data_IF_431038830503
#
_entry.id   IF_431038830503
#
_cell.length_a   1.000
_cell.length_b   1.000
_cell.length_c   1.000
_cell.angle_alpha   90.00
_cell.angle_beta   90.00
_cell.angle_gamma   90.00
#
_symmetry.space_group_name_H-M   'P 1'
#
loop_
_entity.id
_entity.type
_entity.pdbx_description
1 polymer ?
#
# COMPACT_ATOMS: atom_id res chain seq x y z
N UNK A 1 -12.59 -22.30 -18.76
CA UNK A 1 -12.01 -21.52 -17.84
C UNK A 1 -11.35 -22.84 -16.72
N UNK A 2 -10.35 -21.95 -15.79
CA UNK A 2 -10.17 -23.54 -15.07
C UNK A 2 -10.56 -23.63 -13.51
N UNK A 3 -10.72 -24.64 -13.39
CA UNK A 3 -10.95 -24.93 -12.32
C UNK A 3 -10.72 -24.22 -11.12
N UNK A 4 -9.34 -22.91 -11.26
CA UNK A 4 -8.60 -22.44 -10.25
C UNK A 4 -10.02 -20.66 -10.16
N UNK A 5 -10.04 -20.56 -11.61
CA UNK A 5 -10.41 -19.57 -12.01
C UNK A 5 -12.20 -19.50 -11.24
N UNK A 6 -12.59 -20.61 -11.58
CA UNK A 6 -14.29 -20.88 -11.48
C UNK A 6 -13.96 -20.70 -9.63
N UNK A 7 -13.59 -21.02 -8.79
CA UNK A 7 -13.76 -20.97 -7.76
C UNK A 7 -13.29 -19.88 -7.09
N UNK A 8 -12.46 -19.10 -7.42
CA UNK A 8 -12.34 -17.72 -7.02
C UNK A 8 -12.99 -16.87 -7.27
N UNK A 9 -13.79 -16.82 -8.77
CA UNK A 9 -14.65 -15.93 -9.30
C UNK A 9 -16.18 -16.51 -8.04
N UNK A 10 -16.58 -17.63 -7.54
CA UNK A 10 -17.75 -17.96 -7.01
C UNK A 10 -17.26 -17.43 -5.58
N UNK A 11 -16.14 -18.04 -5.37
CA UNK A 11 -15.52 -17.31 -3.62
C UNK A 11 -16.41 -15.98 -3.55
N UNK A 12 -15.36 -14.88 -4.90
CA UNK A 12 -15.33 -13.61 -4.72
C UNK A 12 -16.77 -13.21 -4.43
N UNK A 13 -17.30 -13.60 -5.37
CA UNK A 13 -18.70 -12.81 -5.36
C UNK A 13 -19.91 -13.22 -4.33
N UNK A 14 -19.75 -13.93 -3.51
CA UNK A 14 -20.45 -14.66 -2.30
C UNK A 14 -19.51 -14.03 -1.29
N UNK A 15 -18.44 -13.31 -1.26
CA UNK A 15 -17.50 -12.94 0.04
C UNK A 15 -18.13 -10.90 -0.17
N UNK A 16 -17.78 -10.57 -1.37
CA UNK A 16 -18.45 -9.52 -1.22
C UNK A 16 -19.84 -8.99 -0.92
N UNK A 17 -21.18 -10.28 -1.41
CA UNK A 17 -22.39 -10.23 -1.74
C UNK A 17 -22.50 -10.01 0.13
N UNK A 18 -21.78 -10.93 0.89
CA UNK A 18 -22.02 -10.75 2.26
C UNK A 18 -21.10 -9.48 3.02
N UNK A 19 -20.21 -9.64 2.42
CA UNK A 19 -19.37 -7.70 2.96
C UNK A 19 -20.46 -6.48 2.90
N UNK A 20 -20.84 -6.11 1.88
CA UNK A 20 -21.62 -5.38 1.07
C UNK A 20 -22.81 -5.70 1.75
N UNK A 21 -23.62 -6.55 2.16
CA UNK A 21 -24.83 -6.80 2.35
C UNK A 21 -25.83 -6.33 1.39
N UNK A 22 -25.50 -6.42 0.21
CA UNK A 22 -26.16 -6.38 -0.61
C UNK A 22 -26.45 -7.47 -1.85
N UNK A 23 -27.14 -8.34 -2.72
CA UNK A 23 -26.83 -9.75 -3.03
C UNK A 23 -26.13 -8.97 -4.53
N UNK A 24 -25.16 -9.79 -5.10
CA UNK A 24 -24.98 -9.30 -6.76
C UNK A 24 -26.00 -8.74 -7.53
N UNK A 25 -26.58 -7.65 -8.46
CA UNK A 25 -27.63 -7.21 -8.73
C UNK A 25 -27.70 -7.31 -10.16
N UNK A 26 -27.26 -8.78 -10.87
CA UNK A 26 -27.98 -9.63 -11.60
C UNK A 26 -27.91 -11.21 -11.48
N UNK A 27 -28.55 -11.96 -12.42
CA UNK A 27 -29.21 -12.66 -13.09
C UNK A 27 -27.97 -14.06 -12.98
N UNK A 28 -26.89 -13.32 -13.85
CA UNK A 28 -25.86 -15.08 -14.29
C UNK A 28 -24.37 -13.27 -14.35
N UNK A 29 -23.37 -14.17 -13.89
CA UNK A 29 -22.10 -13.37 -14.46
C UNK A 29 -20.86 -14.53 -15.55
N UNK A 30 -21.23 -14.00 -16.64
CA UNK A 30 -20.08 -14.21 -17.47
C UNK A 30 -18.54 -14.06 -17.35
N UNK A 31 -17.20 -14.98 -17.42
CA UNK A 31 -16.09 -14.41 -17.41
C UNK A 31 -15.59 -14.78 -18.75
N UNK A 32 -15.51 -14.10 -19.36
CA UNK A 32 -15.25 -13.86 -21.08
C UNK A 32 -13.30 -13.77 -21.38
N UNK A 33 -12.75 -14.67 -21.46
CA UNK A 33 -11.52 -14.48 -21.97
C UNK A 33 -11.37 -13.94 -24.01
N UNK A 34 -10.76 -13.04 -23.68
CA UNK A 34 -11.30 -12.26 -25.22
C UNK A 34 -9.59 -12.27 -26.05
N UNK A 35 -8.61 -12.79 -26.94
CA UNK A 35 -7.64 -12.30 -27.66
C UNK A 35 -7.59 -11.10 -28.06
N UNK A 36 -6.24 -10.64 -28.02
CA UNK A 36 -5.53 -9.07 -27.73
C UNK A 36 -6.54 -8.10 -27.48
N UNK A 37 -7.00 -8.78 -26.05
CA UNK A 37 -7.68 -7.52 -25.29
C UNK A 37 -6.87 -6.43 -24.60
N UNK A 38 -6.85 -5.32 -24.81
CA UNK A 38 -5.78 -4.41 -24.84
C UNK A 38 -5.47 -4.07 -23.06
N UNK A 39 -6.72 -3.60 -22.19
CA UNK A 39 -6.26 -4.03 -20.80
C UNK A 39 -6.34 -5.38 -19.99
N UNK A 40 -5.98 -5.13 -18.78
CA UNK A 40 -6.29 -6.46 -17.92
C UNK A 40 -7.47 -7.37 -18.53
N UNK A 41 -8.91 -6.32 -17.50
CA UNK A 41 -10.23 -6.78 -17.77
C UNK A 41 -11.12 -5.55 -18.01
N UNK A 42 -12.18 -5.70 -18.15
CA UNK A 42 -13.20 -4.44 -18.23
C UNK A 42 -14.84 -5.00 -17.13
N UNK A 43 -15.13 -4.45 -16.46
CA UNK A 43 -16.23 -5.04 -15.41
C UNK A 43 -17.57 -5.07 -16.31
N UNK A 44 -17.73 -5.03 -17.22
CA UNK A 44 -19.11 -5.09 -18.00
C UNK A 44 -20.24 -5.96 -17.33
N UNK A 45 -21.14 -5.32 -16.50
CA UNK A 45 -22.41 -5.98 -15.93
C UNK A 45 -22.68 -7.32 -16.44
N UNK A 46 -22.93 -8.51 -15.78
CA UNK A 46 -23.16 -9.79 -15.96
C UNK A 46 -21.98 -10.36 -17.33
N UNK A 47 -21.36 -9.62 -17.75
CA UNK A 47 -20.09 -10.19 -19.02
C UNK A 47 -19.04 -9.78 -18.78
N UNK A 48 -18.08 -9.75 -17.81
CA UNK A 48 -16.49 -9.24 -17.48
C UNK A 48 -15.80 -10.13 -18.61
N UNK A 49 -15.18 -8.68 -19.19
CA UNK A 49 -14.18 -9.22 -20.51
C UNK A 49 -12.99 -8.98 -19.79
N UNK A 50 -12.14 -10.07 -20.19
CA UNK A 50 -10.57 -10.27 -19.65
C UNK A 50 -9.19 -10.53 -20.69
N UNK A 51 -8.04 -10.16 -20.82
CA UNK A 51 -7.10 -10.27 -21.14
C UNK A 51 -6.81 -11.68 -21.15
N UNK A 52 -6.86 -12.45 -22.12
CA UNK A 52 -6.33 -14.12 -21.99
C UNK A 52 -5.48 -14.46 -20.75
N UNK A 53 -4.13 -13.38 -20.86
CA UNK A 53 -3.36 -13.94 -19.63
C UNK A 53 -3.81 -13.41 -18.48
N UNK A 54 -4.75 -12.47 -18.51
CA UNK A 54 -5.32 -12.33 -16.97
C UNK A 54 -6.59 -13.00 -16.27
N UNK A 55 -6.87 -13.93 -17.09
CA UNK A 55 -8.09 -15.27 -16.70
C UNK A 55 -7.34 -16.76 -17.25
N UNK A 56 -6.54 -17.10 -18.28
CA UNK A 56 -6.60 -18.21 -18.38
C UNK A 56 -5.50 -18.89 -17.91
N UNK A 57 -5.34 -19.80 -16.85
CA UNK A 57 -4.00 -20.53 -16.02
C UNK A 57 -4.21 -22.04 -16.12
N UNK A 58 -2.89 -22.83 -16.71
CA UNK A 58 -2.33 -24.03 -16.53
C UNK A 58 -1.98 -24.00 -15.19
N UNK A 59 -2.56 -24.70 -14.31
CA UNK A 59 -2.46 -25.11 -12.49
C UNK A 59 -1.55 -25.83 -12.59
N UNK A 60 -1.06 -26.65 -13.54
CA UNK A 60 0.31 -27.64 -13.47
C UNK A 60 1.43 -26.94 -13.36
N UNK A 61 1.65 -25.79 -14.65
CA UNK A 61 2.58 -25.09 -14.92
C UNK A 61 2.93 -23.26 -14.31
N UNK A 62 1.65 -23.03 -13.89
CA UNK A 62 1.87 -21.57 -13.33
C UNK A 62 2.33 -21.66 -11.60
N UNK A 63 3.10 -20.31 -11.96
CA UNK A 63 3.84 -20.09 -10.27
C UNK A 63 3.01 -19.37 -9.86
N UNK A 64 3.09 -19.16 -9.02
CA UNK A 64 2.56 -18.91 -7.48
C UNK A 64 2.04 -17.07 -7.82
N UNK A 65 2.97 -16.43 -8.34
CA UNK A 65 2.67 -15.29 -8.98
C UNK A 65 1.94 -15.21 -9.79
N UNK A 66 1.77 -15.66 -10.48
CA UNK A 66 0.63 -15.83 -11.81
C UNK A 66 -0.90 -16.50 -11.24
N UNK A 67 -0.85 -17.22 -10.32
CA UNK A 67 -1.97 -17.86 -9.57
C UNK A 67 -2.44 -15.87 -8.83
N UNK A 68 -1.44 -15.61 -8.10
CA UNK A 68 -2.00 -14.60 -7.74
C UNK A 68 -3.01 -13.40 -7.97
N UNK A 69 -2.24 -13.27 -9.13
CA UNK A 69 -2.28 -11.91 -10.09
C UNK A 69 -3.85 -12.36 -10.89
N UNK A 70 -4.26 -13.87 -11.50
CA UNK A 70 -5.54 -14.40 -11.55
C UNK A 70 -6.58 -13.79 -10.91
N UNK A 71 -5.89 -14.23 -9.69
CA UNK A 71 -6.98 -14.22 -8.34
C UNK A 71 -7.13 -12.91 -7.70
N UNK A 72 -6.41 -12.10 -7.79
CA UNK A 72 -6.73 -10.44 -7.71
C UNK A 72 -7.36 -9.55 -8.56
N UNK A 73 -7.11 -10.26 -10.03
CA UNK A 73 -7.99 -9.85 -11.55
C UNK A 73 -9.06 -10.03 -10.88
N UNK A 74 -9.51 -11.37 -11.16
CA UNK A 74 -11.01 -11.68 -11.19
C UNK A 74 -11.52 -11.42 -9.60
N UNK A 75 -11.15 -11.17 -8.50
CA UNK A 75 -11.99 -10.28 -7.20
C UNK A 75 -11.93 -9.33 -7.64
N UNK A 76 -11.14 -8.53 -8.50
CA UNK A 76 -11.15 -6.89 -8.58
C UNK A 76 -12.22 -6.59 -9.65
N UNK A 77 -12.49 -7.61 -10.58
CA UNK A 77 -13.63 -7.15 -12.09
C UNK A 77 -14.93 -7.73 -11.32
N UNK A 78 -15.33 -8.87 -10.01
CA UNK A 78 -16.04 -8.70 -9.23
C UNK A 78 -16.59 -7.98 -8.38
N UNK A 79 -15.53 -6.98 -7.59
CA UNK A 79 -15.92 -5.85 -6.74
C UNK A 79 -16.75 -4.86 -7.42
N UNK A 80 -15.95 -4.69 -8.94
CA UNK A 80 -17.07 -3.49 -9.66
C UNK A 80 -18.50 -3.62 -9.64
N UNK A 81 -19.09 -4.91 -9.34
CA UNK A 81 -20.50 -4.78 -9.71
C UNK A 81 -21.32 -3.64 -8.55
N UNK A 82 -20.14 -4.09 -7.44
CA UNK A 82 -20.91 -2.89 -6.70
C UNK A 82 -20.30 -1.56 -6.53
N UNK A 83 -18.85 -1.80 -6.54
CA UNK A 83 -18.10 -0.24 -6.95
C UNK A 83 -18.03 0.13 -8.46
N UNK A 84 -19.32 0.69 -9.35
CA UNK A 84 -18.98 1.17 -10.47
C UNK A 84 -20.32 1.01 -11.43
N UNK A 85 -20.84 -0.38 -11.36
CA UNK A 85 -22.27 -1.41 -12.03
C UNK A 85 -23.12 -0.48 -10.80
N UNK A 86 -23.06 -1.28 -9.16
CA UNK A 86 -24.78 -0.67 -8.63
C UNK A 86 -23.87 0.68 -8.43
N UNK A 87 -23.01 1.03 -7.61
CA UNK A 87 -23.00 2.62 -7.66
C UNK A 87 -21.72 3.14 -8.49
N UNK A 88 -22.11 4.21 -9.08
CA UNK A 88 -20.97 4.63 -10.50
C UNK A 88 -20.69 6.00 -10.45
N UNK A 89 -19.59 6.48 -9.92
CA UNK A 89 -19.09 8.12 -10.04
C UNK A 89 -20.03 8.81 -11.06
N UNK A 90 -20.22 9.75 -10.24
CA UNK A 90 -20.97 11.03 -10.97
C UNK A 90 -20.10 11.87 -12.01
N UNK A 91 -18.72 11.38 -11.91
CA UNK A 91 -17.83 12.24 -12.91
C UNK A 91 -16.50 11.21 -12.86
N UNK A 92 -15.93 11.40 -14.20
CA UNK A 92 -14.59 10.86 -14.51
C UNK A 92 -13.67 11.46 -13.40
N UNK A 93 -13.89 12.43 -12.63
CA UNK A 93 -12.84 12.84 -11.38
C UNK A 93 -12.87 11.78 -10.18
N UNK A 94 -13.92 11.13 -10.28
CA UNK A 94 -14.38 10.08 -9.39
C UNK A 94 -14.22 8.97 -9.68
N UNK A 95 -13.28 8.68 -10.71
CA UNK A 95 -12.41 7.44 -10.84
C UNK A 95 -12.28 6.60 -9.39
N UNK A 96 -11.56 6.87 -9.00
CA UNK A 96 -11.20 6.51 -7.70
C UNK A 96 -11.79 5.57 -6.97
N UNK A 97 -13.32 6.15 -7.43
CA UNK A 97 -14.64 5.47 -6.06
C UNK A 97 -14.67 4.22 -6.54
N UNK A 98 -14.04 4.20 -7.83
CA UNK A 98 -14.49 2.55 -8.63
C UNK A 98 -13.08 1.87 -8.21
N UNK A 99 -12.68 2.26 -8.81
CA UNK A 99 -10.65 1.98 -9.27
C UNK A 99 -10.25 1.46 -7.95
N UNK A 100 -10.38 2.44 -7.02
CA UNK A 100 -9.42 1.93 -5.56
C UNK A 100 -10.31 1.21 -4.47
N UNK A 101 -11.67 1.06 -4.45
CA UNK A 101 -12.21 0.02 -4.20
C UNK A 101 -12.59 -1.22 -4.54
N UNK A 102 -12.37 -1.48 -6.22
CA UNK A 102 -11.87 -2.77 -6.45
C UNK A 102 -10.49 -2.71 -6.34
N UNK A 103 -9.41 -2.34 -5.99
CA UNK A 103 -8.18 -2.73 -5.99
C UNK A 103 -8.19 -3.19 -4.57
N UNK A 104 -8.44 -2.58 -3.47
CA UNK A 104 -9.03 -2.74 -2.05
C UNK A 104 -9.74 -4.31 -1.90
N UNK A 105 -10.86 -4.10 -2.29
CA UNK A 105 -11.46 -5.27 -2.38
C UNK A 105 -10.72 -6.61 -2.77
N UNK A 106 -9.99 -6.50 -3.98
CA UNK A 106 -9.12 -7.85 -4.20
C UNK A 106 -8.53 -8.36 -3.50
N UNK A 107 -7.69 -7.39 -2.45
CA UNK A 107 -6.72 -7.75 -1.66
C UNK A 107 -7.56 -7.90 -0.40
N UNK A 108 -8.58 -7.83 0.13
CA UNK A 108 -9.51 -8.31 1.27
C UNK A 108 -10.31 -9.65 0.65
N UNK A 109 -10.73 -9.76 -0.37
CA UNK A 109 -10.99 -10.83 -0.86
C UNK A 109 -10.05 -12.22 -0.88
N UNK A 110 -8.97 -12.06 -1.47
CA UNK A 110 -7.97 -12.84 -1.82
C UNK A 110 -7.44 -13.16 -0.13
N UNK A 111 -7.07 -12.13 0.36
CA UNK A 111 -6.33 -12.53 1.60
C UNK A 111 -7.13 -13.67 2.39
N UNK A 112 -8.59 -13.44 2.50
CA UNK A 112 -9.65 -14.07 3.03
C UNK A 112 -9.61 -15.48 2.35
N UNK A 113 -9.66 -15.56 1.88
CA UNK A 113 -9.55 -16.60 0.41
C UNK A 113 -8.50 -17.85 0.59
N UNK A 114 -7.10 -16.89 0.75
CA UNK A 114 -5.53 -17.77 1.08
C UNK A 114 -5.27 -16.85 1.65
N UNK A 115 -5.03 -16.81 3.14
CA UNK A 115 -4.93 -16.47 3.95
C UNK A 115 -2.87 -16.51 3.88
N UNK A 116 -2.72 -17.81 3.71
CA UNK A 116 -0.96 -17.76 3.68
C UNK A 116 -0.17 -17.58 2.26
N UNK A 117 -1.36 -16.82 1.69
CA UNK A 117 -0.54 -15.79 0.48
C UNK A 117 -0.30 -14.79 1.20
N UNK A 118 -0.60 -13.97 2.10
CA UNK A 118 -0.05 -12.74 2.92
C UNK A 118 -0.68 -11.84 1.91
N UNK A 119 -1.54 -11.52 0.99
CA UNK A 119 -1.81 -10.62 -0.03
C UNK A 119 -1.82 -8.65 0.68
N UNK A 120 -1.67 -8.92 1.73
CA UNK A 120 -1.77 -7.20 2.15
C UNK A 120 0.08 -7.22 2.58
N UNK A 121 1.05 -8.45 2.45
CA UNK A 121 2.66 -8.05 2.37
C UNK A 121 3.01 -7.59 0.73
N UNK A 122 2.20 -8.57 -0.44
CA UNK A 122 2.81 -8.34 -1.87
C UNK A 122 1.72 -7.13 -2.14
N UNK A 123 0.50 -6.54 -1.62
CA UNK A 123 0.47 -5.10 -2.06
C UNK A 123 1.31 -3.89 -1.14
N UNK A 124 2.13 -4.40 -0.79
CA UNK A 124 3.08 -3.64 -0.15
C UNK A 124 4.21 -2.94 -1.27
N UNK A 125 4.02 -4.15 -1.63
CA UNK A 125 4.82 -3.74 -3.39
C UNK A 125 4.30 -2.34 -4.20
N UNK A 126 2.85 -2.83 -4.68
CA UNK A 126 2.01 -1.77 -5.00
C UNK A 126 2.29 -0.40 -4.60
N UNK A 127 1.74 -0.56 -3.05
CA UNK A 127 1.78 1.25 -2.35
C UNK A 127 3.44 1.26 -2.89
N UNK A 128 4.30 0.91 -2.45
CA UNK A 128 5.58 1.18 -2.60
C UNK A 128 6.08 1.67 -3.90
N UNK A 129 5.58 0.99 -5.20
CA UNK A 129 5.21 1.88 -6.46
C UNK A 129 4.42 3.07 -6.74
N UNK A 130 3.56 3.48 -5.93
CA UNK A 130 2.33 4.46 -5.72
C UNK A 130 3.33 5.84 -5.27
N UNK A 131 3.76 5.57 -3.89
CA UNK A 131 4.77 6.19 -3.23
C UNK A 131 5.89 6.55 -3.56
N UNK A 132 6.62 5.70 -5.04
CA UNK A 132 7.59 6.11 -5.51
C UNK A 132 7.33 7.40 -6.93
N UNK A 133 5.69 7.17 -7.31
CA UNK A 133 5.60 8.01 -8.02
C UNK A 133 5.22 9.50 -7.55
N UNK A 134 3.89 9.56 -6.16
CA UNK A 134 3.81 9.98 -5.90
C UNK A 134 4.80 11.48 -5.01
N UNK A 135 6.33 10.65 -5.22
CA UNK A 135 7.43 11.36 -4.28
C UNK A 135 7.99 12.25 -5.10
N UNK A 136 6.80 12.26 -6.19
CA UNK A 136 8.17 13.28 -7.86
C UNK A 136 7.17 14.64 -7.78
N UNK A 137 7.94 15.42 -8.12
CA UNK A 137 7.63 17.14 -8.04
C UNK A 137 6.31 17.23 -9.31
N UNK A 138 6.26 16.17 -10.46
CA UNK A 138 5.35 15.90 -10.74
C UNK A 138 3.59 15.51 -10.43
N UNK A 139 3.53 15.25 -9.64
CA UNK A 139 2.56 14.26 -8.74
C UNK A 139 1.59 14.83 -8.74
N UNK A 140 0.23 14.43 -8.89
CA UNK A 140 -0.98 14.63 -9.23
C UNK A 140 -2.33 14.10 -7.97
N UNK A 141 -2.80 14.43 -7.27
CA UNK A 141 -3.89 14.15 -6.57
C UNK A 141 -4.81 12.95 -7.01
N UNK A 142 -5.51 12.07 -6.17
CA UNK A 142 -5.47 11.01 -6.63
C UNK A 142 -7.17 11.40 -7.33
N UNK A 143 -8.11 12.69 -6.82
CA UNK A 143 -8.88 13.05 -7.52
C UNK A 143 -8.29 14.50 -7.63
N UNK A 144 -9.01 15.21 -9.14
CA UNK A 144 -8.51 16.35 -9.64
C UNK A 144 -10.07 16.54 -11.12
N UNK A 145 -10.04 17.57 -11.33
CA UNK A 145 -11.13 17.96 -12.39
C UNK A 145 -10.64 17.52 -13.59
N UNK A 146 -11.73 16.44 -13.90
CA UNK A 146 -11.32 16.25 -15.72
C UNK A 146 -12.88 16.70 -16.94
N UNK A 147 -12.07 17.40 -17.67
CA UNK A 147 -12.61 18.08 -18.71
C UNK A 147 -12.71 17.65 -19.58
N UNK A 148 -12.15 16.71 -19.92
CA UNK A 148 -12.00 16.27 -21.45
C UNK A 148 -11.78 14.84 -21.55
N UNK A 149 -12.10 13.67 -22.04
CA UNK A 149 -12.07 12.77 -22.61
C UNK A 149 -10.60 11.86 -22.33
N UNK A 150 -9.47 13.22 -23.04
CA UNK A 150 -8.18 12.46 -22.90
C UNK A 150 -7.52 12.48 -21.27
N UNK A 151 -8.31 13.52 -20.60
CA UNK A 151 -7.99 13.55 -19.16
C UNK A 151 -8.28 12.76 -18.52
N UNK A 152 -9.66 12.25 -18.52
CA UNK A 152 -9.65 10.74 -18.09
C UNK A 152 -8.96 9.59 -18.24
N UNK A 153 -8.29 9.25 -19.49
CA UNK A 153 -7.32 8.18 -19.65
C UNK A 153 -6.56 8.12 -18.85
N UNK A 154 -6.27 9.52 -18.67
CA UNK A 154 -4.85 9.96 -18.09
C UNK A 154 -5.19 9.25 -16.32
N UNK A 155 -6.13 9.75 -15.94
CA UNK A 155 -6.65 8.74 -14.55
C UNK A 155 -6.33 7.43 -14.34
N UNK A 156 -6.37 6.48 -15.59
CA UNK A 156 -5.85 5.50 -15.18
C UNK A 156 -4.46 4.94 -14.73
N UNK A 157 -3.91 5.11 -13.47
CA UNK A 157 -2.70 4.58 -13.09
C UNK A 157 -2.76 4.48 -11.29
N UNK A 158 -1.30 4.37 -11.18
CA UNK A 158 -0.83 3.91 -10.21
C UNK A 158 -1.53 4.58 -8.79
N UNK A 159 -2.12 5.84 -9.44
CA UNK A 159 -2.44 7.21 -7.84
C UNK A 159 -4.01 6.63 -7.51
N UNK A 160 -4.37 6.65 -8.77
CA UNK A 160 -5.80 6.47 -8.43
C UNK A 160 -5.80 4.95 -8.09
N UNK A 161 -5.61 4.01 -8.79
CA UNK A 161 -5.34 2.42 -8.44
C UNK A 161 -4.80 2.74 -6.50
N UNK A 162 -4.17 2.39 -6.60
CA UNK A 162 -2.76 1.96 -5.28
C UNK A 162 -2.64 2.43 -4.71
N UNK A 163 -2.55 4.12 -4.90
CA UNK A 163 -2.76 5.51 -3.79
C UNK A 163 -3.83 5.09 -3.45
N UNK A 164 -4.93 5.29 -3.96
CA UNK A 164 -6.32 5.18 -3.42
C UNK A 164 -7.02 3.91 -3.02
N UNK A 165 -6.41 2.90 -2.94
CA UNK A 165 -7.11 1.90 -2.09
C UNK A 165 -6.09 1.65 -0.98
N UNK A 166 -4.53 1.65 -1.13
CA UNK A 166 -3.80 2.29 0.68
C UNK A 166 -4.00 3.39 1.59
N UNK A 167 -4.91 4.25 0.47
CA UNK A 167 -5.79 5.57 1.58
C UNK A 167 -7.02 4.55 2.47
N UNK A 168 -7.90 3.92 1.61
CA UNK A 168 -8.90 2.87 1.92
C UNK A 168 -8.29 2.23 2.99
N UNK A 169 -7.57 1.68 2.61
CA UNK A 169 -6.96 0.42 4.26
C UNK A 169 -6.32 1.43 4.79
N UNK A 170 -5.85 2.45 5.30
CA UNK A 170 -5.32 3.30 5.72
C UNK A 170 -6.53 3.76 6.91
N UNK A 171 -7.78 3.98 6.32
CA UNK A 171 -8.41 4.37 7.01
C UNK A 171 -9.74 2.89 7.54
N UNK A 172 -9.69 2.37 7.08
CA UNK A 172 -10.34 1.02 7.54
C UNK A 172 -9.45 0.74 8.68
N UNK A 173 -8.40 0.79 8.90
CA UNK A 173 -7.44 0.47 9.78
C UNK A 173 -7.36 1.50 10.98
N UNK A 174 -7.69 2.72 10.60
CA UNK A 174 -7.88 3.93 11.53
C UNK A 174 -8.96 3.81 12.45
N UNK A 175 -10.29 3.34 11.73
CA UNK A 175 -11.96 3.40 12.55
C UNK A 175 -12.16 2.11 12.70
N UNK A 176 -11.50 1.15 12.20
CA UNK A 176 -11.98 -0.17 12.92
C UNK A 176 -12.78 -1.12 11.02
N UNK A 177 -11.94 -2.18 11.02
CA UNK A 177 -12.77 -3.00 10.44
C UNK A 177 -14.13 -2.91 9.95
N UNK A 178 -14.65 -3.49 11.22
CA UNK A 178 -16.02 -3.52 11.30
C UNK A 178 -17.11 -2.09 10.65
N UNK A 179 -16.50 -0.80 11.20
CA UNK A 179 -17.31 0.21 11.82
C UNK A 179 -17.08 0.80 9.77
N UNK A 180 -15.96 0.38 8.84
CA UNK A 180 -15.37 0.81 7.95
C UNK A 180 -16.46 0.43 6.78
N UNK A 181 -16.60 -1.41 7.10
CA UNK A 181 -17.41 -2.08 5.90
C UNK A 181 -18.71 -1.53 6.63
N UNK A 182 -19.50 -1.24 7.78
CA UNK A 182 -20.76 -0.84 8.07
C UNK A 182 -21.13 0.48 7.08
N UNK A 183 -20.01 1.70 7.70
CA UNK A 183 -20.28 2.98 6.22
C UNK A 183 -20.16 2.61 4.53
N UNK A 184 -19.90 1.70 4.39
CA UNK A 184 -19.64 0.83 2.74
C UNK A 184 -21.40 0.59 2.65
N UNK A 185 -21.68 -0.44 3.39
CA UNK A 185 -22.99 -0.63 3.20
C UNK A 185 -24.00 0.45 3.16
N UNK A 186 -23.52 1.26 4.35
CA UNK A 186 -24.59 2.72 3.94
C UNK A 186 -24.63 3.12 3.01
N UNK A 187 -22.92 3.29 2.42
CA UNK A 187 -22.83 4.12 1.00
C UNK A 187 -23.28 3.29 -0.30
N UNK A 188 -23.03 2.08 -0.46
CA UNK A 188 -23.67 1.55 -1.60
C UNK A 188 -25.21 1.45 -1.45
N UNK A 189 -26.13 1.11 -0.23
CA UNK A 189 -27.43 1.21 -0.11
C UNK A 189 -27.89 2.49 -0.42
N UNK A 190 -27.55 3.42 0.18
CA UNK A 190 -28.00 4.58 -0.35
C UNK A 190 -27.51 5.32 -1.59
N UNK A 191 -26.90 4.89 -2.06
CA UNK A 191 -26.31 5.52 -3.37
C UNK A 191 -27.12 4.35 -4.91
N UNK A 192 -27.78 3.06 -4.43
CA UNK A 192 -27.75 2.14 -5.03
C UNK A 192 -28.53 2.53 -6.74
N UNK A 193 -27.87 1.75 -7.50
CA UNK A 193 -28.46 1.91 -9.35
C UNK A 193 -28.76 3.73 -9.42
N UNK A 194 -27.20 4.58 -8.39
CA UNK A 194 -27.50 5.75 -8.71
C UNK A 194 -26.01 6.06 -9.02
N UNK A 195 -25.58 7.51 -8.85
CA UNK A 195 -24.37 7.81 -9.00
C UNK A 195 -23.71 9.11 -7.75
N UNK A 196 -22.63 8.91 -7.16
CA UNK A 196 -21.95 9.40 -6.27
C UNK A 196 -20.71 10.37 -6.05
N UNK A 197 -20.85 11.10 -5.37
CA UNK A 197 -19.33 11.75 -5.51
C UNK A 197 -18.57 11.01 -3.76
N UNK A 198 -17.03 11.59 -4.24
CA UNK A 198 -15.91 11.68 -2.81
C UNK A 198 -16.90 11.91 -1.36
N UNK A 199 -17.52 12.96 -1.64
CA UNK A 199 -18.18 13.40 -0.08
C UNK A 199 -19.33 12.37 -0.02
N UNK A 200 -19.63 12.04 -0.59
CA UNK A 200 -21.01 10.80 -0.08
C UNK A 200 -20.30 9.65 0.61
N UNK A 201 -19.02 9.07 -0.07
CA UNK A 201 -18.41 8.05 0.85
C UNK A 201 -18.02 8.94 2.15
N UNK A 202 -17.79 10.15 2.20
CA UNK A 202 -17.07 10.55 3.43
C UNK A 202 -18.49 10.61 4.31
N UNK A 203 -19.78 11.08 3.80
CA UNK A 203 -21.13 11.31 4.71
C UNK A 203 -21.27 9.72 5.39
N UNK A 204 -21.15 9.07 4.77
CA UNK A 204 -21.57 7.20 4.76
C UNK A 204 -20.18 6.89 6.00
N UNK A 205 -18.73 6.97 5.53
CA UNK A 205 -18.10 6.55 6.47
C UNK A 205 -17.97 7.11 8.23
N UNK A 206 -18.76 8.72 8.03
CA UNK A 206 -18.23 9.77 9.07
C UNK A 206 -19.80 9.19 9.82
N UNK A 207 -20.77 9.13 9.18
CA UNK A 207 -22.00 7.99 10.06
C UNK A 207 -21.94 7.08 10.25
N UNK A 208 -21.27 6.13 10.21
CA UNK A 208 -20.18 4.80 11.14
C UNK A 208 -19.86 4.95 11.82
N UNK A 209 -18.70 6.22 11.35
CA UNK A 209 -17.31 5.71 12.87
C UNK A 209 -17.85 7.15 13.68
N UNK A 210 -18.55 8.07 13.64
CA UNK A 210 -19.16 9.10 14.02
C UNK A 210 -17.61 10.20 14.47
N UNK A 211 -17.02 10.37 13.08
CA UNK A 211 -15.19 10.59 13.32
C UNK A 211 -15.72 11.89 12.14
N UNK A 212 -14.91 12.73 12.29
CA UNK A 212 -14.84 13.80 10.99
C UNK A 212 -13.94 13.21 9.64
N UNK A 213 -14.96 12.39 8.75
CA UNK A 213 -13.79 11.47 8.00
C UNK A 213 -13.16 12.74 6.92
N UNK A 214 -14.17 13.58 6.71
CA UNK A 214 -13.60 14.40 5.50
C UNK A 214 -12.58 15.28 5.74
N UNK A 215 -12.29 16.00 6.90
CA UNK A 215 -11.42 16.25 7.97
C UNK A 215 -10.36 15.56 7.75
N UNK A 216 -10.27 14.29 8.14
CA UNK A 216 -9.13 13.03 7.88
C UNK A 216 -8.31 12.99 6.42
N UNK A 217 -9.62 12.76 5.48
CA UNK A 217 -9.75 12.04 4.12
C UNK A 217 -8.97 13.03 3.27
N UNK A 218 -9.59 14.42 3.03
CA UNK A 218 -9.69 15.40 2.09
C UNK A 218 -7.81 15.20 1.55
N UNK A 219 -7.32 15.53 2.17
CA UNK A 219 -5.51 16.06 1.86
C UNK A 219 -5.12 15.11 0.89
N UNK A 220 -5.76 14.02 1.46
CA UNK A 220 -4.94 12.65 0.45
C UNK A 220 -5.19 12.57 -0.70
N UNK A 221 -6.85 12.95 -0.72
CA UNK A 221 -7.69 12.79 -2.39
C UNK A 221 -7.41 13.95 -3.29
N UNK A 222 -7.72 15.23 -2.16
CA UNK A 222 -7.35 16.30 -3.28
C UNK A 222 -6.06 17.19 -3.33
N UNK A 223 -4.75 16.63 -2.49
CA UNK A 223 -3.82 17.38 -2.63
C UNK A 223 -2.63 16.11 -3.00
N UNK A 224 -1.31 16.05 -3.16
CA UNK A 224 -0.37 16.06 -4.29
C UNK A 224 0.44 14.99 -3.16
N UNK A 225 1.06 14.27 -3.53
CA UNK A 225 2.12 13.98 -2.80
C UNK A 225 1.76 13.25 -1.07
N UNK A 226 2.56 12.78 -0.27
CA UNK A 226 2.35 12.28 0.98
C UNK A 226 3.07 12.37 2.17
N UNK A 227 3.27 12.22 3.51
CA UNK A 227 4.04 12.91 4.60
C UNK A 227 5.30 11.81 4.65
N UNK A 228 6.62 12.23 4.50
CA UNK A 228 7.92 11.61 5.51
C UNK A 228 7.23 11.91 6.87
N UNK A 229 7.29 11.13 7.98
CA UNK A 229 7.23 10.69 9.05
C UNK A 229 8.98 10.68 9.24
N UNK A 230 9.30 12.02 10.72
CA UNK A 230 10.63 11.92 11.15
C UNK A 230 10.35 11.25 12.43
N UNK A 231 11.11 10.30 13.23
CA UNK A 231 10.94 9.94 14.85
C UNK A 231 12.29 10.03 15.13
N UNK A 232 12.07 10.91 16.26
CA UNK A 232 13.21 10.79 17.28
C UNK A 232 13.14 10.59 18.53
N UNK A 233 14.42 10.69 19.57
CA UNK A 233 13.95 10.45 21.08
C UNK A 233 15.11 11.35 21.83
N UNK A 234 14.54 12.06 22.50
CA UNK A 234 15.48 12.76 23.57
C UNK A 234 15.96 12.10 24.95
N UNK A 235 16.82 12.47 25.47
CA UNK A 235 16.98 12.41 26.99
C UNK A 235 16.44 12.02 28.03
N UNK A 236 15.16 12.83 27.69
CA UNK A 236 14.15 12.55 28.45
C UNK A 236 13.00 11.26 28.45
N UNK A 237 13.23 10.65 27.24
CA UNK A 237 12.16 9.29 26.81
C UNK A 237 10.81 9.92 26.12
N UNK A 238 11.49 11.16 25.48
CA UNK A 238 10.26 11.86 24.82
C UNK A 238 9.79 11.32 23.21
N UNK A 239 9.41 10.59 22.69
CA UNK A 239 9.34 10.67 20.85
C UNK A 239 8.71 11.95 20.63
N UNK A 240 9.34 12.37 19.66
CA UNK A 240 9.18 13.66 18.67
C UNK A 240 8.80 12.75 17.23
N UNK A 241 7.64 13.23 16.99
CA UNK A 241 6.80 12.76 15.72
C UNK A 241 7.00 14.06 14.87
N UNK A 242 7.62 14.22 13.48
CA UNK A 242 7.57 15.58 12.64
C UNK A 242 6.90 14.69 11.78
N UNK A 243 6.12 15.62 11.07
CA UNK A 243 5.89 15.65 9.01
C UNK A 243 6.16 16.70 8.06
N UNK A 244 6.70 16.69 7.28
CA UNK A 244 6.84 16.93 6.25
C UNK A 244 6.39 16.57 4.65
N UNK A 245 6.14 16.77 3.49
CA UNK A 245 5.84 16.10 2.13
C UNK A 245 7.49 15.62 2.20
N UNK A 246 6.86 14.55 1.42
CA UNK A 246 8.14 13.54 0.89
C UNK A 246 8.07 14.20 -0.34
N UNK A 247 9.53 14.53 -0.84
CA UNK A 247 10.53 14.72 -2.19
C UNK A 247 11.87 14.13 -2.57
N UNK A 248 11.82 13.36 -3.68
CA UNK A 248 12.99 12.72 -3.83
C UNK A 248 13.77 14.39 -4.57
N UNK A 249 13.47 15.03 -4.74
CA UNK A 249 14.31 16.67 -5.22
C UNK A 249 14.50 17.36 -3.92
N UNK A 250 14.84 17.12 -2.90
CA UNK A 250 15.08 17.68 -1.58
C UNK A 250 16.45 18.38 -1.64
N UNK A 251 16.77 19.45 -1.46
CA UNK A 251 17.51 20.39 -1.75
C UNK A 251 17.81 21.00 -3.06
N UNK A 252 16.68 20.48 -3.77
CA UNK A 252 16.61 21.59 -5.12
C UNK A 252 16.10 23.41 -4.90
N UNK A 253 16.21 24.24 -5.60
CA UNK A 253 15.55 25.12 -5.67
C UNK A 253 14.01 25.73 -5.40
N UNK A 254 13.62 24.33 -6.38
CA UNK A 254 12.20 24.04 -6.59
C UNK A 254 11.59 23.92 -5.14
N UNK A 255 12.19 23.33 -3.89
CA UNK A 255 11.46 23.12 -2.62
C UNK A 255 11.23 24.32 -1.92
N UNK A 256 11.67 25.69 -2.08
CA UNK A 256 11.61 26.77 -1.23
C UNK A 256 10.68 28.31 -1.98
N UNK A 257 9.66 27.42 -2.08
CA UNK A 257 8.80 28.66 -2.83
C UNK A 257 8.01 29.06 -1.57
N UNK A 258 8.10 29.31 -0.66
CA UNK A 258 7.67 29.88 0.30
C UNK A 258 5.98 29.44 0.51
N UNK A 259 5.52 28.85 0.00
CA UNK A 259 4.24 28.58 0.21
C UNK A 259 3.98 27.57 2.04
N UNK A 260 2.71 27.78 2.07
CA UNK A 260 2.62 26.66 3.34
C UNK A 260 3.00 25.38 3.64
N UNK A 261 3.68 25.24 4.76
CA UNK A 261 3.84 23.76 4.74
C UNK A 261 2.31 22.95 4.74
N UNK A 262 2.65 22.06 3.72
CA UNK A 262 1.30 20.95 3.53
C UNK A 262 1.24 20.21 4.24
N UNK A 263 0.65 19.75 4.76
CA UNK A 263 0.34 19.38 6.08
C UNK A 263 -0.90 18.01 6.14
N UNK A 264 -0.84 16.74 6.68
CA UNK A 264 -2.07 15.69 6.61
C UNK A 264 -2.50 15.47 8.42
N UNK A 265 -3.83 14.41 8.48
CA UNK A 265 -3.89 14.14 9.09
C UNK A 265 -3.99 13.00 9.12
N UNK A 266 -2.74 12.60 9.92
CA UNK A 266 -1.99 11.25 9.94
C UNK A 266 -1.93 10.14 10.77
N UNK A 267 -3.32 9.11 10.78
CA UNK A 267 -3.39 7.90 11.57
C UNK A 267 -2.12 7.08 11.67
N UNK A 268 -1.55 7.03 12.97
CA UNK A 268 -0.22 6.55 13.00
C UNK A 268 -0.60 5.69 14.50
N UNK A 269 -0.28 4.38 14.05
CA UNK A 269 -0.12 2.79 14.70
C UNK A 269 1.02 3.14 15.35
N UNK A 270 1.83 3.18 16.46
CA UNK A 270 2.87 2.81 17.01
C UNK A 270 3.21 1.20 17.82
N UNK A 271 3.84 0.38 17.74
CA UNK A 271 4.36 -0.45 18.68
C UNK A 271 5.27 -0.08 19.70
N UNK A 272 5.32 -0.15 21.26
CA UNK A 272 6.34 0.54 21.82
C UNK A 272 6.65 -1.15 22.51
N UNK A 273 8.15 -1.57 22.06
CA UNK A 273 8.01 -2.65 23.08
C UNK A 273 9.01 -2.18 24.41
N UNK A 274 8.75 -3.05 25.64
CA UNK A 274 9.10 -2.66 26.96
C UNK A 274 9.92 -4.04 27.29
N UNK A 275 10.75 -3.93 28.72
CA UNK A 275 10.77 -4.99 29.39
C UNK A 275 10.07 -5.81 29.85
N UNK A 276 8.59 -5.58 29.50
CA UNK A 276 7.05 -5.98 30.43
C UNK A 276 6.33 -6.79 28.88
N UNK A 277 6.97 -6.59 27.67
CA UNK A 277 5.99 -6.84 26.63
C UNK A 277 6.00 -5.34 25.71
N UNK A 278 5.01 -5.65 24.91
CA UNK A 278 5.02 -4.45 23.80
C UNK A 278 3.47 -4.33 23.77
N UNK A 279 3.16 -3.09 23.63
CA UNK A 279 2.03 -2.20 23.65
C UNK A 279 1.74 -1.39 22.18
N UNK A 280 0.31 -1.20 21.51
CA UNK A 280 0.15 -0.57 20.65
C UNK A 280 -0.52 0.61 20.70
N UNK A 281 0.18 1.94 20.10
CA UNK A 281 -0.59 3.17 20.60
C UNK A 281 -0.88 3.44 19.33
N UNK A 282 -2.41 4.18 19.07
CA UNK A 282 -3.25 5.14 18.40
C UNK A 282 -2.68 6.68 18.39
N UNK A 283 -1.93 7.05 17.40
CA UNK A 283 -1.57 8.94 17.49
C UNK A 283 -1.95 8.98 16.17
N UNK A 284 -2.88 10.68 16.07
CA UNK A 284 -3.09 11.42 15.60
C UNK A 284 -1.98 12.57 15.30
N UNK A 285 -1.32 12.79 14.60
CA UNK A 285 -0.40 13.64 13.57
C UNK A 285 -0.66 14.60 12.97
N UNK A 286 -1.84 15.98 13.22
CA UNK A 286 -2.61 16.72 12.53
C UNK A 286 -1.29 18.23 12.39
N UNK A 287 -0.56 18.20 13.29
CA UNK A 287 0.72 19.33 13.28
C UNK A 287 1.79 18.97 12.73
N UNK A 288 2.66 19.63 12.54
CA UNK A 288 3.74 19.97 11.89
C UNK A 288 4.74 18.87 13.07
N UNK A 289 4.63 18.47 14.21
CA UNK A 289 5.56 18.35 15.60
C UNK A 289 4.16 17.77 16.39
N UNK A 290 4.33 16.42 16.91
CA UNK A 290 3.92 16.00 18.44
C UNK A 290 5.01 15.53 19.13
N UNK A 291 4.39 15.20 20.40
CA UNK A 291 5.53 14.97 21.34
C UNK A 291 4.88 13.79 22.21
N UNK A 292 5.42 12.72 22.55
CA UNK A 292 5.02 11.45 23.06
C UNK A 292 5.67 11.01 24.43
N UNK A 293 5.49 11.09 25.37
CA UNK A 293 6.32 10.56 26.60
C UNK A 293 5.92 8.85 26.51
N UNK A 294 7.31 8.50 26.49
CA UNK A 294 7.73 6.79 26.32
C UNK A 294 7.89 6.14 28.07
N UNK A 295 7.05 4.84 28.11
CA UNK A 295 7.52 4.44 29.43
C UNK A 295 8.69 4.20 29.23
N UNK A 296 8.92 4.17 30.71
CA UNK A 296 10.82 4.57 31.58
C UNK A 296 11.68 3.63 30.13
N UNK A 297 11.04 2.15 30.58
CA UNK A 297 11.45 1.24 30.64
C UNK A 297 11.83 0.61 28.58
N UNK A 298 11.00 1.86 27.80
CA UNK A 298 10.92 1.36 26.72
C UNK A 298 12.24 0.17 25.51
N UNK A 299 12.38 -0.19 24.73
CA UNK A 299 13.26 -0.79 24.04
C UNK A 299 13.58 -0.22 22.42
N UNK A 300 12.28 -0.71 22.40
CA UNK A 300 12.03 -0.24 20.40
C UNK A 300 10.66 0.47 20.39
N UNK A 301 10.61 1.47 19.06
CA UNK A 301 9.45 2.02 19.02
C UNK A 301 9.57 1.45 17.14
N UNK A 302 8.06 1.22 16.97
CA UNK A 302 7.97 0.49 15.48
C UNK A 302 6.77 2.19 15.33
N UNK A 303 6.75 2.72 14.52
CA UNK A 303 5.26 3.63 13.41
C UNK A 303 5.45 2.17 12.48
N UNK A 304 4.22 2.74 11.85
CA UNK A 304 3.24 2.17 11.10
C UNK A 304 3.36 0.48 11.08
N UNK A 305 3.01 0.20 12.76
CA UNK A 305 2.34 -0.99 12.74
C UNK A 305 1.15 -1.62 12.41
N UNK A 306 1.61 -2.79 11.45
CA UNK A 306 1.01 -3.85 10.79
C UNK A 306 1.22 -3.52 8.97
N UNK A 307 1.55 -2.02 9.12
CA UNK A 307 2.42 -1.66 7.72
C UNK A 307 1.44 -0.86 6.75
N UNK A 308 -0.04 -0.84 7.45
CA UNK A 308 -1.20 0.05 6.28
C UNK A 308 -0.90 1.15 5.64
N UNK A 309 -0.40 2.31 6.74
CA UNK A 309 -0.28 3.85 6.33
C UNK A 309 0.41 3.80 5.09
N UNK A 310 -0.30 4.98 4.44
CA UNK A 310 0.14 5.28 3.37
C UNK A 310 1.39 7.09 3.37
N UNK A 311 2.46 6.16 3.89
CA UNK A 311 3.60 7.16 4.45
C UNK A 311 4.83 6.59 4.50
N UNK A 312 5.62 7.19 4.59
CA UNK A 312 7.24 7.03 4.56
C UNK A 312 7.86 7.53 6.07
N UNK A 313 8.57 6.49 6.81
CA UNK A 313 8.88 6.64 8.24
C UNK A 313 10.35 6.80 8.03
N UNK A 314 11.00 7.78 8.34
CA UNK A 314 12.40 8.05 9.08
C UNK A 314 12.65 8.03 10.55
N UNK A 315 13.30 6.87 10.93
CA UNK A 315 13.83 6.75 11.97
C UNK A 315 15.55 7.68 12.72
N UNK A 316 15.40 7.96 13.72
CA UNK A 316 16.75 8.49 14.43
C UNK A 316 17.64 7.45 14.64
N UNK A 317 19.15 7.50 14.50
CA UNK A 317 20.17 6.11 14.68
C UNK A 317 19.85 5.38 15.97
N UNK A 318 19.10 6.31 16.99
CA UNK A 318 19.08 5.59 18.78
C UNK A 318 17.42 4.65 18.27
N UNK A 319 16.71 4.97 17.66
CA UNK A 319 15.32 4.26 17.59
C UNK A 319 15.72 3.51 16.52
N UNK A 320 16.62 3.15 15.36
CA UNK A 320 17.20 2.69 14.69
C UNK A 320 17.67 0.98 15.49
N UNK A 321 18.58 1.61 16.28
CA UNK A 321 19.32 0.73 16.82
C UNK A 321 18.79 -0.16 17.52
N UNK A 322 17.58 0.63 18.73
CA UNK A 322 16.85 -0.10 19.67
C UNK A 322 15.44 -1.53 18.26
N UNK A 323 15.38 -0.76 17.18
CA UNK A 323 14.58 -1.57 16.17
C UNK A 323 15.63 -2.86 15.67
N UNK A 324 17.37 -2.98 15.73
CA UNK A 324 18.11 -3.77 15.73
C UNK A 324 17.92 -4.80 16.75
N UNK A 325 18.44 -3.86 18.27
CA UNK A 325 18.48 -5.15 19.15
C UNK A 325 17.17 -5.79 19.74
N UNK A 326 16.09 -5.44 19.22
CA UNK A 326 15.01 -6.08 19.54
C UNK A 326 15.20 -7.35 18.76
N UNK A 327 15.56 -7.12 17.60
CA UNK A 327 16.02 -7.83 16.44
C UNK A 327 14.87 -8.02 15.33
N UNK A 328 15.00 -7.81 14.40
CA UNK A 328 14.02 -7.05 13.11
C UNK A 328 12.67 -8.27 12.63
N UNK A 329 13.72 -9.73 12.96
CA UNK A 329 12.94 -10.97 12.44
C UNK A 329 11.58 -10.96 13.22
N UNK A 330 11.91 -10.35 14.83
CA UNK A 330 10.08 -9.39 15.34
C UNK A 330 9.11 -9.37 14.76
N UNK A 331 9.41 -8.38 13.37
CA UNK A 331 8.54 -7.62 12.77
C UNK A 331 8.12 -8.82 11.49
N UNK A 332 6.97 -8.19 11.02
CA UNK A 332 5.80 -9.01 10.41
C UNK A 332 6.77 -8.71 9.00
N UNK A 333 6.70 -9.77 7.76
CA UNK A 333 7.11 -9.14 6.87
C UNK A 333 6.70 -7.77 6.09
N UNK A 334 5.60 -7.23 6.13
CA UNK A 334 5.15 -5.80 5.12
C UNK A 334 5.97 -4.91 6.33
N UNK A 335 6.20 -4.89 7.12
CA UNK A 335 7.12 -3.89 8.53
C UNK A 335 8.66 -3.98 7.84
N UNK A 336 9.02 -5.34 7.58
CA UNK A 336 10.92 -5.16 7.37
C UNK A 336 10.43 -4.87 5.74
N UNK A 337 9.85 -4.86 5.00
CA UNK A 337 9.65 -4.68 3.45
C UNK A 337 9.48 -2.81 3.92
N UNK A 338 8.50 -2.43 4.72
CA UNK A 338 8.36 -0.66 4.82
C UNK A 338 9.39 -0.31 5.25
N UNK A 339 10.54 -0.75 6.34
CA UNK A 339 11.70 -0.20 7.14
C UNK A 339 12.86 0.09 6.07
N UNK A 340 12.82 -1.07 5.21
CA UNK A 340 14.10 -1.13 4.03
C UNK A 340 13.89 -0.15 2.91
N UNK A 341 12.35 0.06 2.60
CA UNK A 341 11.55 0.54 1.43
C UNK A 341 11.39 1.89 1.68
N UNK A 342 10.82 2.41 2.94
CA UNK A 342 11.46 3.58 3.43
C UNK A 342 12.72 4.24 3.89
N UNK A 343 13.99 3.78 4.22
CA UNK A 343 15.46 3.93 3.98
C UNK A 343 16.12 3.91 2.65
N UNK A 344 15.99 3.21 1.91
CA UNK A 344 16.25 2.77 0.38
C UNK A 344 15.47 4.44 -0.07
N UNK A 345 14.02 4.79 -0.03
CA UNK A 345 13.67 5.94 -0.74
C UNK A 345 14.47 6.97 -0.03
N UNK A 346 14.73 7.03 1.35
CA UNK A 346 15.63 8.28 2.00
C UNK A 346 16.86 8.37 1.77
N UNK A 347 17.57 7.02 0.99
CA UNK A 347 19.01 7.14 0.40
C UNK A 347 18.81 7.92 -0.90
N UNK A 348 18.02 7.37 -1.67
CA UNK A 348 17.73 8.10 -3.02
C UNK A 348 17.15 9.62 -2.65
N UNK A 349 16.60 9.77 -1.77
CA UNK A 349 16.53 11.44 -1.54
C UNK A 349 17.62 12.27 -0.98
N UNK A 350 18.69 11.57 -0.24
CA UNK A 350 19.85 12.26 -0.18
C UNK A 350 19.82 12.41 1.47
N UNK A 351 19.07 12.09 2.08
CA UNK A 351 18.88 12.40 3.56
C UNK A 351 19.43 11.04 4.54
N UNK A 352 19.58 10.06 4.01
CA UNK A 352 20.58 8.63 4.29
C UNK A 352 21.51 8.14 3.45
N UNK A 353 22.53 7.91 4.20
CA UNK A 353 24.11 7.83 3.27
C UNK A 353 23.70 6.28 2.57
N UNK A 354 24.13 5.59 1.68
CA UNK A 354 24.67 4.59 0.97
C UNK A 354 25.13 3.26 1.80
N UNK A 355 25.93 4.33 2.57
CA UNK A 355 26.80 2.86 3.67
C UNK A 355 25.81 2.46 4.89
N UNK A 356 24.84 3.83 5.16
CA UNK A 356 23.82 3.22 6.34
C UNK A 356 22.87 2.37 5.56
N UNK A 357 21.91 2.94 4.42
CA UNK A 357 21.38 2.10 3.63
C UNK A 357 22.09 0.31 3.88
N UNK A 358 23.73 0.23 3.04
CA UNK A 358 23.87 -0.80 3.53
C UNK A 358 24.17 -1.87 4.24
N UNK A 359 24.58 -1.12 5.19
CA UNK A 359 24.77 -1.24 6.95
C UNK A 359 23.69 -1.81 7.59
N UNK A 360 21.91 -1.26 7.17
CA UNK A 360 20.98 -2.05 7.87
C UNK A 360 20.55 -3.04 6.64
N UNK A 361 20.81 -3.67 5.46
CA UNK A 361 21.02 -4.57 5.19
C UNK A 361 21.77 -5.68 5.30
N UNK A 362 22.48 -5.38 6.42
CA UNK A 362 23.32 -6.53 7.33
C UNK A 362 22.58 -7.42 8.58
N UNK A 363 20.82 -6.75 9.11
CA UNK A 363 20.21 -7.05 9.82
C UNK A 363 19.36 -7.97 8.93
N UNK A 364 19.20 -8.20 7.82
CA UNK A 364 18.48 -9.29 7.02
C UNK A 364 18.95 -10.45 6.54
N UNK A 365 20.08 -10.70 7.17
CA UNK A 365 20.88 -12.08 6.66
C UNK A 365 19.87 -13.43 6.62
N UNK A 366 19.06 -13.51 7.71
CA UNK A 366 18.07 -14.41 7.73
C UNK A 366 16.84 -14.29 6.58
N UNK A 367 16.80 -13.40 6.02
CA UNK A 367 15.36 -13.05 5.35
C UNK A 367 14.73 -14.43 4.60
N UNK A 368 13.44 -14.84 4.35
CA UNK A 368 13.06 -15.63 3.61
C UNK A 368 12.07 -14.86 2.81
N UNK A 369 10.92 -13.42 3.06
CA UNK A 369 10.32 -13.20 2.58
C UNK A 369 10.39 -12.46 0.92
N UNK A 370 9.83 -12.94 0.08
CA UNK A 370 10.20 -12.62 -1.38
C UNK A 370 10.14 -11.03 -1.65
N UNK A 371 9.10 -10.82 -0.74
CA UNK A 371 8.99 -8.89 -1.09
C UNK A 371 9.81 -7.98 -0.35
N UNK A 372 10.70 -8.71 0.67
CA UNK A 372 11.52 -8.08 1.02
C UNK A 372 12.93 -8.20 0.63
N UNK A 373 13.27 -9.34 -0.18
CA UNK A 373 14.09 -9.18 -0.99
C UNK A 373 14.11 -8.66 -2.14
N UNK A 374 12.97 -8.65 -2.99
CA UNK A 374 13.07 -7.69 -4.11
C UNK A 374 12.92 -6.17 -3.57
N UNK A 375 13.16 -5.88 -2.46
CA UNK A 375 13.93 -4.48 -2.19
C UNK A 375 15.42 -4.22 -2.57
N UNK A 376 15.82 -5.32 -1.50
CA UNK A 376 17.15 -5.38 -1.48
C UNK A 376 17.80 -5.52 -2.88
N UNK A 377 17.66 -6.09 -3.34
CA UNK A 377 17.76 -6.77 -4.64
C UNK A 377 17.42 -5.96 -5.66
N UNK A 378 16.58 -4.83 -5.80
CA UNK A 378 16.29 -4.00 -6.65
C UNK A 378 17.19 -2.54 -6.09
N UNK A 379 17.49 -1.97 -4.65
CA UNK A 379 18.60 -1.21 -4.36
C UNK A 379 19.76 -1.48 -4.76
N UNK A 380 20.52 -2.96 -4.57
CA UNK A 380 21.60 -2.79 -5.33
C UNK A 380 22.37 -3.46 -6.31
N UNK A 381 20.70 -3.53 -7.68
CA UNK A 381 21.00 -3.53 -9.04
C UNK A 381 20.64 -1.77 -9.00
N UNK A 382 20.34 -0.84 -8.85
CA UNK A 382 20.17 0.36 -8.70
C UNK A 382 21.48 1.19 -8.54
N UNK A 383 22.24 0.63 -7.43
CA UNK A 383 23.72 1.06 -6.48
C UNK A 383 24.49 0.87 -7.72
N UNK A 384 24.43 -0.08 -8.21
CA UNK A 384 25.46 -1.05 -9.54
C UNK A 384 25.67 -0.67 -10.90
N UNK A 385 24.15 0.10 -10.98
CA UNK A 385 24.23 0.94 -12.25
C UNK A 385 24.95 2.40 -12.08
N UNK A 386 25.00 3.05 -10.79
CA UNK A 386 25.42 4.44 -10.28
C UNK A 386 27.20 4.22 -10.44
N UNK A 387 27.35 3.13 -10.11
CA UNK A 387 28.94 2.79 -9.66
C UNK A 387 29.69 2.31 -10.39
N UNK A 388 31.00 3.46 -10.38
CA UNK A 388 32.04 3.18 -11.79
C UNK A 388 32.40 1.69 -12.08
N UNK A 389 32.81 1.33 -13.18
CA UNK A 389 33.22 0.06 -13.35
C UNK A 389 34.46 -0.66 -12.53
N UNK A 390 35.36 0.30 -11.99
CA UNK A 390 36.15 0.04 -11.02
C UNK A 390 35.53 -0.39 -9.48
N UNK A 391 34.13 0.30 -8.80
CA UNK A 391 34.05 -0.22 -7.72
C UNK A 391 32.76 -1.19 -7.61
N UNK A 392 32.35 -1.26 -8.60
CA UNK A 392 31.06 -2.45 -8.91
C UNK A 392 31.41 -4.12 -8.16
N UNK A 393 32.86 -4.36 -8.43
CA UNK A 393 33.21 -5.70 -7.89
C UNK A 393 33.06 -5.84 -6.22
N UNK A 394 33.29 -4.64 -5.78
CA UNK A 394 33.21 -4.70 -4.36
C UNK A 394 31.84 -4.43 -3.84
N UNK A 395 30.92 -4.09 -4.63
CA UNK A 395 29.50 -4.03 -4.39
C UNK A 395 28.95 -5.81 -4.87
N UNK A 396 29.79 -5.93 -6.06
CA UNK A 396 29.58 -7.34 -6.44
C UNK A 396 29.53 -8.48 -5.01
N UNK A 397 31.12 -8.39 -4.57
CA UNK A 397 31.24 -9.35 -3.64
C UNK A 397 30.45 -8.84 -1.96
N UNK A 398 30.19 -7.95 -2.11
CA UNK A 398 29.50 -7.54 -0.45
C UNK A 398 27.70 -8.48 -0.82
N UNK A 399 27.24 -8.32 -2.07
CA UNK A 399 25.61 -8.64 -2.59
C UNK A 399 26.17 -10.21 -2.67
N UNK A 400 26.90 -11.18 -3.04
CA UNK A 400 26.96 -12.44 -3.02
C UNK A 400 27.50 -12.72 -1.44
N UNK A 401 28.30 -12.13 -0.81
CA UNK A 401 28.20 -12.69 0.73
C UNK A 401 26.99 -12.34 1.58
N UNK A 402 25.51 -11.58 0.96
CA UNK A 402 24.32 -11.83 1.54
C UNK A 402 23.60 -12.59 1.18
N UNK A 403 23.56 -12.77 -0.39
CA UNK A 403 22.19 -13.83 -1.23
C UNK A 403 22.99 -15.13 -1.01
N UNK A 404 24.36 -15.58 -0.38
CA UNK A 404 24.84 -16.78 -1.17
C UNK A 404 24.24 -18.00 0.29
N UNK A 405 24.17 -17.50 1.32
CA UNK A 405 23.42 -18.40 2.32
C UNK A 405 21.63 -18.62 2.01
N UNK A 406 21.15 -17.38 1.52
CA UNK A 406 19.59 -18.04 1.20
C UNK A 406 19.60 -18.51 -0.24
N UNK A 407 20.62 -18.50 -1.22
CA UNK A 407 20.33 -19.14 -2.41
C UNK A 407 21.08 -20.74 -2.14
N UNK A 408 21.53 -20.99 -1.41
CA UNK A 408 22.14 -22.38 -0.79
C UNK A 408 20.71 -22.95 0.07
N UNK A 409 20.20 -22.43 0.75
CA UNK A 409 19.07 -22.97 1.53
C UNK A 409 17.67 -23.30 0.50
N UNK A 410 17.65 -22.17 -0.66
CA UNK A 410 16.25 -22.07 -1.41
C UNK A 410 16.56 -23.50 -2.34
N UNK A 411 18.34 -23.70 -3.12
CA UNK A 411 18.45 -24.82 -4.58
C UNK A 411 17.37 -24.27 -5.49
N UNK A 412 17.28 -25.09 -6.30
CA UNK A 412 16.93 -25.32 -7.32
C UNK A 412 15.76 -26.11 -7.71
N UNK A 413 15.33 -26.77 -6.57
CA UNK A 413 13.42 -27.69 -6.49
C UNK A 413 13.05 -26.67 -6.43
N UNK A 414 11.84 -26.59 -6.97
CA UNK A 414 10.72 -25.71 -7.07
C UNK A 414 10.09 -26.37 -5.30
N UNK A 415 9.33 -25.91 -4.82
CA UNK A 415 9.05 -26.08 -3.20
C UNK A 415 7.18 -25.58 -3.45
#
# INVERSE_FOLDING_TARGET
LTPFVHEIAVYSLNFLADYDGIPYPGDKLDLIAIPDFASGAMENLGAITFRETALLLDQRTATHAEQGRIADVVAHENAHMWFGDLVTMAWWNGLWLNEAFATFMEMLVVDAWKPEWERWTAFGVSRAAALSVDGLLSTRPIEFPVRAPKEAEAMFDVLTYEKGASVLRMLEQHIGPTVFRDGVRHYLTTHAYGNAETTDLWVSLAHASQQNVPALMNEWIFSPGYPLLSLAIDSSSTLTLTQRRFTYAEGSTAASSGAPAQLWQVPIQLRIHTARGAETRRVMLSDQENRIPLPKDWTSVLANEGGHGFYRVRYSTALLNGLQQTGLQTLAPVERFNLLNDTWASTIAGMVSPADYLSLTEHFRGEQDPHVWAVMLGSFSTMNHLLSEEDRPLLAAFVRNRLTPTFQDLGWTPR
#
